data_IF_153688407074
#
_entry.id   IF_153688407074
#
_cell.length_a   1.000
_cell.length_b   1.000
_cell.length_c   1.000
_cell.angle_alpha   90.00
_cell.angle_beta   90.00
_cell.angle_gamma   90.00
#
_symmetry.space_group_name_H-M   'P 1'
#
loop_
_entity.id
_entity.type
_entity.pdbx_description
1 polymer ?
#
# COMPACT_ATOMS: atom_id res chain seq x y z
N UNK A 1 -2.10 16.59 7.55
CA UNK A 1 -2.82 14.99 8.28
C UNK A 1 -2.61 14.32 7.21
N UNK A 2 -2.88 12.74 7.18
CA UNK A 2 -3.24 11.91 5.92
C UNK A 2 -4.56 11.78 5.84
N UNK A 3 -4.82 11.30 4.10
CA UNK A 3 -6.09 11.62 3.04
C UNK A 3 -6.55 10.21 2.96
N UNK A 4 -6.18 8.80 3.08
CA UNK A 4 -6.73 7.66 2.62
C UNK A 4 -5.70 6.20 3.24
N UNK A 5 -6.55 5.22 2.69
CA UNK A 5 -5.76 3.93 3.18
C UNK A 5 -5.94 3.36 2.13
N UNK A 6 -5.50 1.75 1.49
CA UNK A 6 -5.76 0.89 1.03
C UNK A 6 -4.12 0.11 0.27
N UNK A 7 -4.66 -1.23 0.28
CA UNK A 7 -4.07 -2.30 -0.48
C UNK A 7 -4.46 -1.55 -2.02
N UNK A 8 -4.34 -1.07 -2.31
CA UNK A 8 -4.33 -0.47 -3.04
C UNK A 8 -4.96 -0.98 -4.45
N UNK A 9 -3.76 -1.56 -5.08
CA UNK A 9 -3.76 -2.88 -5.97
C UNK A 9 -4.91 -3.63 -5.60
N UNK A 10 -5.11 -4.28 -4.71
CA UNK A 10 -6.45 -5.42 -4.26
C UNK A 10 -7.71 -4.70 -4.05
N UNK A 11 -7.97 -3.27 -3.98
CA UNK A 11 -9.39 -2.50 -4.36
C UNK A 11 -9.20 -2.56 -5.50
N UNK A 12 -8.64 -1.82 -6.26
CA UNK A 12 -8.20 -1.86 -7.34
C UNK A 12 -9.13 -2.65 -8.44
N UNK A 13 -8.45 -4.12 -7.73
CA UNK A 13 -8.79 -5.45 -8.50
C UNK A 13 -9.90 -5.43 -8.45
N UNK A 14 -10.60 -5.46 -7.28
CA UNK A 14 -12.06 -5.77 -6.53
C UNK A 14 -13.02 -5.19 -7.51
N UNK A 15 -12.47 -3.58 -7.26
CA UNK A 15 -13.47 -2.51 -7.79
C UNK A 15 -13.45 -3.06 -9.90
N UNK A 16 -12.43 -2.88 -10.43
CA UNK A 16 -12.04 -3.94 -11.62
C UNK A 16 -12.62 -5.28 -12.24
N UNK A 17 -13.29 -5.98 -11.06
CA UNK A 17 -13.88 -7.79 -10.97
C UNK A 17 -15.15 -7.00 -10.73
N UNK A 18 -15.99 -6.28 -10.06
CA UNK A 18 -17.09 -5.67 -9.66
C UNK A 18 -17.29 -4.89 -11.11
N UNK A 19 -16.83 -4.37 -11.94
CA UNK A 19 -17.57 -2.86 -13.01
C UNK A 19 -17.06 -4.59 -14.32
N UNK A 20 -16.27 -5.37 -14.58
CA UNK A 20 -16.26 -6.12 -15.31
C UNK A 20 -16.98 -7.12 -15.46
N UNK A 21 -17.51 -8.02 -14.03
CA UNK A 21 -18.04 -9.37 -14.01
C UNK A 21 -17.02 -10.03 -14.44
N UNK A 22 -15.63 -9.98 -14.53
CA UNK A 22 -14.49 -10.99 -14.14
C UNK A 22 -14.13 -11.20 -12.84
N UNK A 23 -14.02 -12.37 -12.86
CA UNK A 23 -13.70 -12.87 -11.46
C UNK A 23 -12.37 -12.28 -10.40
N UNK A 24 -12.32 -11.95 -9.45
CA UNK A 24 -11.15 -11.50 -9.03
C UNK A 24 -9.54 -12.26 -9.07
N UNK A 25 -9.44 -13.57 -8.85
CA UNK A 25 -9.25 -14.46 -8.84
C UNK A 25 -8.23 -14.35 -10.42
N UNK A 26 -9.11 -14.14 -11.55
CA UNK A 26 -8.42 -14.75 -12.75
C UNK A 26 -7.76 -12.80 -13.11
N UNK A 27 -8.30 -11.75 -13.10
CA UNK A 27 -7.41 -10.56 -12.57
C UNK A 27 -6.03 -10.06 -11.80
N UNK A 28 -5.98 -11.24 -10.56
CA UNK A 28 -5.14 -11.27 -9.70
C UNK A 28 -3.67 -12.18 -10.63
N UNK A 29 -4.50 -12.92 -10.99
CA UNK A 29 -3.84 -14.34 -11.92
C UNK A 29 -2.80 -13.05 -12.99
N UNK A 30 -3.44 -12.70 -13.79
CA UNK A 30 -3.15 -11.84 -14.78
C UNK A 30 -2.14 -10.70 -14.69
N UNK A 31 -2.53 -10.52 -13.50
CA UNK A 31 -1.44 -9.43 -12.26
C UNK A 31 -0.43 -9.80 -11.92
N UNK A 32 -0.45 -11.13 -11.62
CA UNK A 32 0.83 -11.73 -10.65
C UNK A 32 1.79 -13.01 -11.55
N UNK A 33 1.31 -13.31 -12.60
CA UNK A 33 1.75 -13.76 -13.78
C UNK A 33 1.91 -13.99 -15.03
N UNK A 34 0.94 -12.95 -15.49
CA UNK A 34 0.92 -12.19 -16.61
C UNK A 34 1.65 -11.22 -16.64
N UNK A 35 2.32 -10.71 -15.90
CA UNK A 35 2.79 -9.06 -15.39
C UNK A 35 1.76 -8.32 -15.83
N UNK A 36 0.54 -8.26 -16.19
CA UNK A 36 -0.64 -7.15 -17.08
C UNK A 36 -0.49 -5.96 -15.88
N UNK A 37 -0.27 -4.86 -16.10
CA UNK A 37 -0.29 -3.57 -15.10
C UNK A 37 -2.12 -3.05 -15.05
N UNK A 38 -2.88 -2.74 -14.22
CA UNK A 38 -3.84 -2.91 -14.04
C UNK A 38 -5.14 -1.59 -14.82
N UNK A 39 -3.92 -0.87 -15.67
CA UNK A 39 -4.82 -0.02 -16.44
C UNK A 39 -4.80 -1.50 -17.86
N UNK A 40 -3.67 -1.86 -17.84
CA UNK A 40 -4.18 -3.30 -18.80
C UNK A 40 -5.45 -4.35 -18.76
N UNK A 41 -5.54 -4.39 -17.46
CA UNK A 41 -6.49 -5.26 -17.11
C UNK A 41 -7.65 -4.36 -17.00
N UNK A 42 -7.66 -3.21 -16.76
CA UNK A 42 -8.90 -2.48 -17.07
C UNK A 42 -9.29 -2.31 -18.47
N UNK A 43 -8.21 -2.42 -19.99
CA UNK A 43 -8.50 -2.18 -20.94
C UNK A 43 -9.12 -2.94 -21.98
N UNK A 44 -8.19 -4.52 -21.11
CA UNK A 44 -8.82 -5.69 -21.48
C UNK A 44 -10.49 -6.44 -21.35
N UNK A 45 -10.70 -5.27 -19.97
CA UNK A 45 -12.07 -5.32 -19.26
C UNK A 45 -13.21 -5.03 -19.95
N UNK A 46 -12.97 -3.62 -20.75
CA UNK A 46 -13.58 -2.52 -21.91
C UNK A 46 -14.06 -1.69 -19.95
N UNK A 47 -13.41 -1.91 -19.00
CA UNK A 47 -13.50 -1.16 -18.23
C UNK A 47 -12.60 0.21 -18.11
N UNK A 48 -13.25 1.33 -17.70
CA UNK A 48 -12.65 2.51 -17.92
C UNK A 48 -11.35 2.93 -16.20
N UNK A 49 -10.27 2.45 -16.36
CA UNK A 49 -10.01 2.68 -15.44
C UNK A 49 -9.52 3.91 -14.59
N UNK A 50 -9.92 4.51 -14.75
CA UNK A 50 -9.93 5.97 -14.09
C UNK A 50 -11.28 5.95 -12.70
N UNK A 51 -12.24 5.27 -13.63
CA UNK A 51 -13.83 5.45 -12.77
C UNK A 51 -13.62 4.34 -11.54
N UNK A 52 -12.85 3.04 -11.94
CA UNK A 52 -12.28 1.62 -11.04
C UNK A 52 -11.37 2.58 -10.00
N UNK A 53 -10.80 3.88 -10.65
CA UNK A 53 -9.57 4.23 -9.29
C UNK A 53 -10.36 5.51 -8.33
N UNK A 54 -10.88 6.63 -9.12
CA UNK A 54 -11.83 6.86 -8.50
C UNK A 54 -12.81 6.81 -7.03
N UNK A 55 -13.58 5.28 -7.97
CA UNK A 55 -14.23 4.83 -6.43
C UNK A 55 -13.29 4.10 -5.40
N UNK A 56 -12.14 3.49 -5.36
CA UNK A 56 -10.98 3.08 -4.95
C UNK A 56 -10.91 4.36 -3.88
N UNK A 57 -10.48 5.48 -3.91
CA UNK A 57 -10.26 6.32 -3.33
C UNK A 57 -11.60 7.14 -2.25
N UNK A 58 -12.94 6.82 -3.01
CA UNK A 58 -13.75 7.59 -2.09
C UNK A 58 -13.87 5.96 -1.31
N UNK A 59 -14.22 5.04 -1.38
CA UNK A 59 -14.11 3.65 -0.34
C UNK A 59 -12.64 4.15 0.50
N UNK A 60 -11.93 4.42 0.70
CA UNK A 60 -10.46 4.71 1.11
C UNK A 60 -10.76 5.71 2.35
N UNK A 61 -11.02 6.70 2.08
CA UNK A 61 -11.78 7.78 3.07
C UNK A 61 -12.53 7.53 3.77
N UNK A 62 -13.39 6.38 3.81
CA UNK A 62 -14.96 6.53 4.62
C UNK A 62 -14.40 5.50 6.07
N UNK A 63 -13.84 4.99 5.59
CA UNK A 63 -14.30 3.61 7.70
C UNK A 63 -12.49 3.83 7.95
N UNK A 64 -12.92 4.43 9.49
CA UNK A 64 -12.11 4.04 10.44
C UNK A 64 -10.55 3.10 11.25
N UNK A 65 -10.14 2.67 10.14
CA UNK A 65 -9.02 2.05 10.35
C UNK A 65 -7.59 2.62 10.45
N UNK A 66 -8.00 4.30 10.85
CA UNK A 66 -6.86 5.36 10.52
C UNK A 66 -5.88 5.11 11.69
N UNK A 67 -5.89 4.96 12.43
CA UNK A 67 -4.81 4.39 14.19
C UNK A 67 -4.70 3.06 13.50
N UNK A 68 -5.15 2.08 12.98
CA UNK A 68 -4.60 0.34 13.19
C UNK A 68 -3.90 0.16 12.45
N UNK A 69 -3.46 0.94 11.10
CA UNK A 69 -2.71 0.61 9.95
C UNK A 69 -2.76 -1.09 9.75
N UNK A 70 -1.65 -1.84 9.86
CA UNK A 70 -1.70 -3.31 9.42
C UNK A 70 -1.92 -3.85 11.14
N UNK A 71 -2.14 -2.93 11.90
CA UNK A 71 -2.41 -4.08 13.75
C UNK A 71 -3.89 -4.83 13.86
N UNK A 72 -3.21 -6.23 14.03
CA UNK A 72 -3.85 -7.25 14.57
C UNK A 72 -4.46 -8.39 13.32
N UNK A 73 -3.71 -8.11 12.49
CA UNK A 73 -3.74 -9.05 11.42
C UNK A 73 -2.60 -10.17 11.21
N UNK A 74 -2.86 -11.49 11.65
CA UNK A 74 -2.07 -12.42 11.58
C UNK A 74 -1.85 -12.51 10.59
N UNK A 75 -1.91 -12.39 8.97
CA UNK A 75 -1.28 -12.96 8.38
C UNK A 75 -1.08 -11.75 6.87
N UNK A 76 -0.58 -11.98 5.95
CA UNK A 76 -0.12 -10.51 4.99
C UNK A 76 0.46 -11.92 3.46
N UNK A 77 -0.19 -11.54 2.39
CA UNK A 77 0.20 -11.85 1.04
C UNK A 77 0.89 -11.14 0.47
N UNK A 78 1.65 -11.77 -0.43
CA UNK A 78 2.56 -11.16 -0.81
C UNK A 78 2.18 -10.07 -2.13
N UNK A 79 0.94 -9.02 -2.24
CA UNK A 79 0.60 -8.38 -2.70
C UNK A 79 -0.04 -7.71 -1.63
N UNK A 80 0.15 -7.96 -0.18
CA UNK A 80 -0.72 -7.08 0.97
C UNK A 80 0.30 -5.99 0.54
N UNK A 81 0.01 -4.92 1.30
CA UNK A 81 0.20 -3.52 1.43
C UNK A 81 -0.47 -2.66 1.99
N UNK A 82 -0.20 -1.37 2.66
CA UNK A 82 -1.26 -0.57 2.57
C UNK A 82 0.04 1.00 2.40
N UNK A 83 -0.77 2.06 1.91
CA UNK A 83 -0.14 3.18 1.41
C UNK A 83 -0.76 4.29 2.58
N UNK A 84 0.02 5.12 2.79
CA UNK A 84 -0.47 6.14 4.13
C UNK A 84 -0.18 7.39 2.86
N UNK A 85 -1.06 8.07 3.03
CA UNK A 85 -0.67 9.48 2.04
C UNK A 85 -1.02 10.85 2.82
N UNK A 86 0.20 11.75 3.24
CA UNK A 86 0.01 12.76 3.38
C UNK A 86 -0.15 13.96 2.91
N UNK A 87 -1.19 15.52 3.72
CA UNK A 87 -1.25 16.69 2.71
C UNK A 87 0.30 17.16 2.13
N UNK A 88 1.52 17.11 3.20
CA UNK A 88 2.59 17.75 3.27
C UNK A 88 3.80 17.00 3.34
N UNK A 89 5.00 17.02 2.19
CA UNK A 89 6.10 16.43 2.90
C UNK A 89 6.31 16.70 3.96
N UNK A 90 6.76 15.57 4.65
CA UNK A 90 7.59 15.57 6.56
C UNK A 90 7.75 14.30 7.35
N UNK A 91 8.48 14.63 7.63
CA UNK A 91 9.21 13.40 9.05
C UNK A 91 8.23 12.80 9.58
N UNK A 92 7.43 11.39 9.40
CA UNK A 92 6.58 10.48 9.88
C UNK A 92 7.69 9.58 10.78
N UNK A 93 7.33 9.08 11.48
CA UNK A 93 7.41 8.14 12.46
C UNK A 93 6.07 6.81 12.70
N UNK A 94 6.29 6.17 12.49
CA UNK A 94 5.67 4.93 12.49
C UNK A 94 5.95 3.94 13.43
N UNK A 95 4.99 3.35 14.77
CA UNK A 95 5.42 2.04 14.83
C UNK A 95 4.86 0.48 15.21
N UNK A 96 4.78 -0.35 15.36
CA UNK A 96 4.82 -1.57 15.19
C UNK A 96 3.70 -2.21 16.34
N UNK A 97 2.83 -1.29 16.92
CA UNK A 97 2.11 -1.66 17.99
C UNK A 97 1.12 -2.81 17.52
N UNK A 98 0.96 -3.65 18.33
CA UNK A 98 -0.28 -4.19 17.64
C UNK A 98 -0.38 -5.02 16.21
N UNK A 99 0.72 -4.88 15.31
CA UNK A 99 1.13 -5.45 14.33
C UNK A 99 2.06 -6.42 14.59
N UNK A 100 1.38 -8.01 13.71
CA UNK A 100 1.60 -9.14 14.17
C UNK A 100 2.52 -9.97 13.29
N UNK A 101 2.61 -9.25 12.07
CA UNK A 101 3.48 -9.77 10.87
C UNK A 101 4.56 -8.63 10.39
N UNK A 102 5.88 -9.30 10.38
CA UNK A 102 6.82 -8.50 10.18
C UNK A 102 6.79 -7.71 8.84
N UNK A 103 7.15 -6.04 8.70
CA UNK A 103 6.63 -5.18 7.20
C UNK A 103 8.41 -4.90 6.89
N UNK A 104 7.89 -4.73 5.18
CA UNK A 104 9.10 -3.46 5.21
C UNK A 104 8.46 -2.82 5.35
N UNK A 105 8.75 -1.20 5.12
CA UNK A 105 8.30 0.04 5.43
C UNK A 105 9.32 1.25 4.03
N UNK A 106 8.41 1.84 3.31
CA UNK A 106 9.08 2.90 2.68
C UNK A 106 8.89 4.32 2.61
N UNK A 107 9.58 4.95 2.57
CA UNK A 107 9.03 6.63 2.91
C UNK A 107 9.09 6.96 1.00
N UNK A 108 8.21 7.78 0.65
CA UNK A 108 8.38 8.26 -0.65
C UNK A 108 7.85 9.85 -1.06
N UNK A 109 8.81 10.34 -1.42
CA UNK A 109 8.35 11.62 -1.91
C UNK A 109 7.05 11.92 -2.75
N UNK A 110 6.62 13.24 -3.26
CA UNK A 110 5.41 13.62 -3.83
C UNK A 110 5.40 13.15 -5.48
N UNK A 111 7.05 12.76 -5.93
CA UNK A 111 7.67 11.58 -7.64
C UNK A 111 7.36 10.29 -7.34
N UNK A 112 7.06 9.55 -5.91
CA UNK A 112 6.90 8.80 -5.72
C UNK A 112 8.36 8.09 -5.54
N UNK A 113 9.43 8.91 -5.23
CA UNK A 113 10.82 8.39 -5.13
C UNK A 113 11.17 8.06 -3.91
N UNK A 114 11.67 7.10 -3.52
CA UNK A 114 11.42 6.24 -2.47
C UNK A 114 13.10 7.05 -1.33
N UNK A 115 12.53 7.60 -0.70
CA UNK A 115 13.82 8.23 0.58
C UNK A 115 14.71 7.31 1.50
N UNK A 116 13.84 6.01 2.18
CA UNK A 116 13.92 5.22 2.46
C UNK A 116 13.48 4.06 2.56
N UNK A 117 13.84 2.65 2.72
CA UNK A 117 13.62 1.27 3.14
C UNK A 117 13.99 0.75 4.28
N UNK A 118 13.24 0.90 5.71
CA UNK A 118 13.26 -0.23 6.66
C UNK A 118 12.75 -1.60 6.03
N UNK A 119 13.59 -2.71 6.10
CA UNK A 119 13.33 -3.87 5.82
C UNK A 119 13.68 -4.45 6.84
N UNK A 120 11.90 -5.88 7.10
CA UNK A 120 11.96 -6.75 8.02
C UNK A 120 11.90 -6.09 9.50
N UNK A 121 11.19 -4.79 9.15
CA UNK A 121 10.88 -4.47 10.69
C UNK A 121 10.11 -5.73 11.97
N UNK A 122 10.27 -5.48 12.56
CA UNK A 122 10.05 -6.85 13.64
C UNK A 122 8.72 -6.18 13.92
N UNK A 123 7.99 -7.70 13.59
CA UNK A 123 6.23 -7.55 14.13
C UNK A 123 6.53 -7.39 16.44
N UNK A 124 5.22 -6.62 16.82
CA UNK A 124 5.30 -6.78 17.95
C UNK A 124 4.59 -8.12 18.41
N UNK A 125 4.54 -8.43 19.76
CA UNK A 125 3.42 -9.38 20.49
C UNK A 125 2.16 -8.76 21.44
N UNK A 126 1.23 -9.74 21.53
CA UNK A 126 0.34 -9.64 22.51
C UNK A 126 0.73 -8.82 23.83
N UNK A 127 0.68 -7.72 24.44
CA UNK A 127 1.20 -7.23 25.68
C UNK A 127 2.84 -6.88 26.21
N UNK A 128 3.19 -6.64 24.87
CA UNK A 128 4.69 -6.20 24.25
C UNK A 128 4.55 -4.32 24.97
N UNK A 129 5.41 -4.11 26.08
CA UNK A 129 5.10 -2.72 26.47
C UNK A 129 5.54 -1.30 24.97
N UNK A 130 5.03 -0.45 25.14
CA UNK A 130 5.04 0.53 24.45
C UNK A 130 6.64 1.00 23.54
N UNK A 131 7.27 1.34 25.10
CA UNK A 131 9.10 0.74 24.60
C UNK A 131 9.55 0.21 24.12
N UNK A 132 9.35 -1.09 24.06
CA UNK A 132 9.74 -2.36 23.40
C UNK A 132 9.22 -2.16 21.51
N UNK A 133 7.89 -1.34 21.27
CA UNK A 133 8.06 -2.05 20.08
C UNK A 133 8.64 -1.39 19.39
N UNK A 134 9.02 -1.82 17.98
CA UNK A 134 9.49 -1.17 16.85
C UNK A 134 9.19 -0.37 16.37
N UNK A 135 10.05 1.29 16.18
CA UNK A 135 9.57 2.55 15.55
C UNK A 135 10.68 2.96 14.11
N UNK A 136 10.49 3.21 13.40
CA UNK A 136 10.90 3.43 12.33
C UNK A 136 10.41 4.73 11.60
N UNK A 137 10.85 5.80 11.19
CA UNK A 137 10.89 6.97 10.61
C UNK A 137 11.83 7.20 9.41
N UNK A 138 10.84 8.38 8.80
CA UNK A 138 11.78 8.71 7.17
C UNK A 138 10.99 9.93 7.19
N UNK A 139 11.25 10.73 5.55
CA UNK A 139 10.50 12.16 4.80
C UNK A 139 9.92 11.39 4.25
N UNK A 140 8.82 11.86 3.80
CA UNK A 140 8.03 11.64 2.76
C UNK A 140 7.14 12.07 2.67
N UNK A 141 5.62 12.21 1.27
CA UNK A 141 4.95 12.75 1.14
C UNK A 141 3.64 11.31 1.47
N UNK A 142 4.15 10.11 1.32
CA UNK A 142 3.93 8.66 1.19
C UNK A 142 4.74 7.87 2.10
N UNK A 143 4.16 6.84 3.18
CA UNK A 143 4.65 5.79 3.64
C UNK A 143 3.82 4.28 3.20
N UNK A 144 4.27 3.56 2.55
CA UNK A 144 3.93 2.01 1.96
C UNK A 144 4.90 0.58 2.98
N UNK A 145 3.77 0.42 3.55
CA UNK A 145 3.52 -0.93 4.29
C UNK A 145 3.86 -2.07 3.84
N UNK A 146 4.71 -2.90 3.21
CA UNK A 146 4.86 -4.55 2.77
C UNK A 146 5.02 -5.77 3.69
N UNK A 147 4.04 -6.69 3.00
CA UNK A 147 5.31 -7.82 4.30
C UNK A 147 6.74 -8.03 3.88
N UNK A 148 6.56 -8.26 4.96
CA UNK A 148 8.75 -8.34 5.18
C UNK A 148 9.04 -9.25 3.87
N UNK A 149 10.23 -8.44 3.44
CA UNK A 149 10.92 -8.88 2.24
C UNK A 149 10.54 -8.66 0.88
N UNK A 150 9.51 -8.03 0.88
CA UNK A 150 8.69 -7.57 -0.57
C UNK A 150 9.40 -6.65 -1.21
N UNK A 151 10.27 -5.49 -0.69
CA UNK A 151 10.71 -4.67 -1.06
C UNK A 151 11.56 -5.11 -1.70
N UNK A 152 12.76 -6.30 -1.16
CA UNK A 152 13.89 -6.42 -1.51
C UNK A 152 13.30 -7.58 -3.19
N UNK A 153 12.82 -8.14 -2.85
CA UNK A 153 11.99 -9.37 -4.26
C UNK A 153 11.60 -8.57 -5.21
N UNK A 154 11.37 -7.33 -4.98
CA UNK A 154 11.19 -6.25 -5.89
C UNK A 154 12.14 -5.28 -6.34
N UNK A 155 13.18 -5.84 -5.75
CA UNK A 155 14.07 -4.97 -5.99
C UNK A 155 14.21 -3.42 -5.40
N UNK A 156 13.56 -2.95 -4.66
CA UNK A 156 13.09 -1.53 -4.26
C UNK A 156 14.06 -1.08 -3.20
N UNK A 157 14.69 -0.09 -3.54
CA UNK A 157 15.95 0.64 -2.47
C UNK A 157 15.63 1.98 -2.66
N UNK A 158 16.46 2.92 -1.78
CA UNK A 158 16.48 4.13 -1.40
C UNK A 158 16.83 4.80 -2.95
N UNK A 159 16.15 5.64 -3.24
CA UNK A 159 16.01 6.52 -4.88
C UNK A 159 15.45 5.43 -6.13
N UNK A 160 14.97 4.61 -5.97
CA UNK A 160 13.63 3.55 -6.60
C UNK A 160 12.51 4.48 -6.85
N UNK A 161 11.98 4.75 -7.92
CA UNK A 161 11.26 5.22 -8.04
C UNK A 161 9.31 4.75 -8.39
N UNK A 162 8.73 4.66 -7.81
CA UNK A 162 7.60 4.11 -7.58
C UNK A 162 6.40 4.56 -7.87
N UNK A 163 6.07 4.14 -9.61
CA UNK A 163 5.06 5.09 -10.10
C UNK A 163 3.41 4.84 -8.88
N UNK A 164 2.86 5.33 -8.45
CA UNK A 164 1.98 6.12 -7.72
C UNK A 164 0.96 6.35 -8.68
N UNK A 165 -0.26 5.35 -8.93
CA UNK A 165 -1.43 5.81 -9.42
C UNK A 165 -2.22 6.31 -8.45
N UNK A 166 -2.51 7.58 -7.74
CA UNK A 166 -2.87 8.22 -6.55
C UNK A 166 -3.79 9.24 -7.35
N UNK A 167 -5.30 8.67 -7.33
CA UNK A 167 -6.11 9.67 -7.87
C UNK A 167 -6.27 10.69 -7.40
N UNK A 168 -6.70 12.02 -8.12
CA UNK A 168 -6.59 13.44 -7.45
C UNK A 168 -5.06 14.21 -7.35
N UNK A 169 -4.29 13.08 -7.43
CA UNK A 169 -2.57 13.92 -7.52
C UNK A 169 -2.76 14.26 -8.98
N UNK A 170 -2.82 15.73 -9.59
CA UNK A 170 -3.17 16.80 -10.16
C UNK A 170 -1.92 16.51 -10.95
N UNK A 171 -1.26 16.46 -12.11
CA UNK A 171 0.11 17.13 -12.49
C UNK A 171 0.30 18.25 -12.62
#
# INVERSE_FOLDING_TARGET
>A
MARGYYRLELLQLTLLAQASGKRLLDLRTARTKDGKTLRQLAEAAKTPYDDVLDRAERLAAEAEERERGLMFRSTMGPLDGMLFVFDDEGGFSFWMKNTFVDLDMLWLDRAGKVSVVHANVPRSRPGMGDDEVATRGGHGLYVLELAAGQAAARKVVAGSVLELALPGARR
#
